data_IF_484293344109
#
_entry.id   IF_484293344109
#
_cell.length_a   1.000
_cell.length_b   1.000
_cell.length_c   1.000
_cell.angle_alpha   90.00
_cell.angle_beta   90.00
_cell.angle_gamma   90.00
#
_symmetry.space_group_name_H-M   'P 1'
#
loop_
_entity.id
_entity.type
_entity.pdbx_description
1 polymer ?
#
# COMPACT_ATOMS: atom_id res chain seq x y z
N UNK A 1 -24.35 -35.94 11.61
CA UNK A 1 -24.46 -35.56 12.64
C UNK A 1 -23.40 -33.88 12.77
N UNK A 2 -23.98 -32.77 12.79
CA UNK A 2 -23.28 -31.69 12.65
C UNK A 2 -22.55 -31.30 14.24
N UNK A 3 -21.24 -31.25 14.28
CA UNK A 3 -20.39 -31.02 15.40
C UNK A 3 -20.15 -29.54 15.60
N UNK A 4 -20.88 -29.24 16.89
CA UNK A 4 -21.14 -27.72 16.71
C UNK A 4 -19.96 -27.47 17.15
N UNK A 5 -19.07 -26.44 16.60
CA UNK A 5 -17.38 -26.21 16.95
C UNK A 5 -17.91 -25.19 17.73
N UNK A 6 -17.31 -25.10 19.25
CA UNK A 6 -17.51 -24.23 20.28
C UNK A 6 -16.56 -22.67 19.89
N UNK A 7 -17.08 -21.77 19.99
CA UNK A 7 -16.09 -20.82 19.55
C UNK A 7 -15.19 -20.58 20.93
N UNK A 8 -13.92 -20.51 20.02
CA UNK A 8 -12.82 -19.74 21.10
C UNK A 8 -12.93 -18.06 21.13
N UNK A 9 -11.96 -17.99 22.47
CA UNK A 9 -11.60 -16.58 22.88
C UNK A 9 -11.59 -15.72 21.63
N UNK A 10 -11.10 -16.21 20.67
CA UNK A 10 -10.66 -15.26 19.46
C UNK A 10 -12.14 -14.75 18.77
N UNK A 11 -12.70 -15.76 18.23
CA UNK A 11 -13.89 -15.40 18.02
C UNK A 11 -14.92 -14.45 18.62
N UNK A 12 -14.92 -14.86 19.86
CA UNK A 12 -15.78 -13.74 20.80
C UNK A 12 -15.39 -12.76 20.53
N UNK A 13 -13.96 -12.36 20.74
CA UNK A 13 -13.61 -11.00 20.28
C UNK A 13 -13.71 -10.42 18.84
N UNK A 14 -13.42 -11.45 18.30
CA UNK A 14 -13.59 -10.87 16.62
C UNK A 14 -14.85 -10.24 16.64
N UNK A 15 -16.42 -11.44 16.89
CA UNK A 15 -17.39 -10.67 17.06
C UNK A 15 -17.82 -9.34 17.62
N UNK A 16 -17.35 -8.76 18.94
CA UNK A 16 -17.27 -7.69 19.92
C UNK A 16 -16.51 -6.66 19.18
N UNK A 17 -15.58 -7.07 18.31
CA UNK A 17 -14.55 -6.23 17.52
C UNK A 17 -15.60 -5.98 16.09
N UNK A 18 -16.28 -6.59 15.55
CA UNK A 18 -17.30 -6.38 14.32
C UNK A 18 -18.36 -5.57 14.80
N UNK A 19 -18.72 -5.47 15.92
CA UNK A 19 -20.04 -4.57 17.11
C UNK A 19 -19.21 -3.67 17.00
N UNK A 20 -18.19 -3.05 17.60
CA UNK A 20 -17.06 -1.76 17.97
C UNK A 20 -17.46 -1.02 16.22
N UNK A 21 -17.04 -2.09 15.19
CA UNK A 21 -16.52 -1.16 14.05
C UNK A 21 -18.03 -1.02 13.01
N UNK A 22 -19.19 -1.77 13.16
CA UNK A 22 -20.49 -0.95 12.49
C UNK A 22 -21.15 -0.44 13.43
N UNK A 23 -20.75 0.47 14.53
CA UNK A 23 -20.75 1.29 15.29
C UNK A 23 -22.15 0.82 16.09
N UNK A 24 -22.45 -0.47 16.32
CA UNK A 24 -23.50 -0.72 17.20
C UNK A 24 -23.24 -0.88 18.49
N UNK A 25 -21.75 -1.08 19.11
CA UNK A 25 -21.27 -0.54 20.22
C UNK A 25 -19.91 1.03 20.08
N UNK A 26 -20.35 2.36 20.35
CA UNK A 26 -20.00 3.25 20.05
C UNK A 26 -18.74 3.62 20.92
N UNK A 27 -17.75 4.20 21.01
CA UNK A 27 -17.02 4.77 21.97
C UNK A 27 -17.41 5.38 23.18
N UNK A 28 -16.77 5.13 24.51
CA UNK A 28 -17.54 5.39 25.74
C UNK A 28 -18.72 4.50 25.70
N UNK A 29 -19.25 3.52 25.25
CA UNK A 29 -20.38 2.65 25.47
C UNK A 29 -19.89 1.93 26.15
N UNK A 30 -20.51 0.80 27.69
CA UNK A 30 -20.69 0.52 28.57
C UNK A 30 -20.62 -0.99 27.78
N UNK A 31 -19.74 -2.13 27.94
CA UNK A 31 -19.85 -3.06 27.31
C UNK A 31 -20.80 -4.07 27.92
N UNK A 32 -21.39 -5.00 27.04
CA UNK A 32 -22.72 -5.88 27.58
C UNK A 32 -21.88 -6.89 29.14
N UNK A 33 -22.64 -7.32 29.69
CA UNK A 33 -21.72 -7.75 31.19
C UNK A 33 -21.43 -9.41 30.44
N UNK A 34 -20.33 -9.43 31.48
CA UNK A 34 -19.93 -11.30 31.05
C UNK A 34 -20.81 -12.10 31.01
N UNK A 35 -22.30 -12.27 31.82
CA UNK A 35 -23.44 -13.08 31.73
C UNK A 35 -23.95 -12.81 30.74
N UNK A 36 -23.88 -12.10 30.08
CA UNK A 36 -24.98 -11.79 28.70
C UNK A 36 -23.92 -12.16 27.46
N UNK A 37 -22.73 -11.69 27.43
CA UNK A 37 -21.73 -12.65 26.56
C UNK A 37 -21.74 -13.87 26.36
N UNK A 38 -22.20 -14.49 27.30
CA UNK A 38 -21.95 -15.79 27.40
C UNK A 38 -23.18 -16.66 27.35
N UNK A 39 -24.31 -16.10 27.45
CA UNK A 39 -25.86 -16.25 26.85
C UNK A 39 -25.36 -15.98 25.03
N UNK A 40 -25.11 -14.68 24.77
CA UNK A 40 -25.45 -14.52 23.92
C UNK A 40 -24.52 -15.20 22.53
N UNK A 41 -23.38 -15.31 23.20
CA UNK A 41 -21.69 -15.94 22.03
C UNK A 41 -22.26 -17.47 22.42
N UNK A 42 -22.70 -18.19 23.77
CA UNK A 42 -23.20 -19.29 23.90
C UNK A 42 -21.58 -20.37 24.57
N UNK A 43 -20.48 -19.31 24.92
CA UNK A 43 -19.65 -20.09 25.78
C UNK A 43 -19.68 -19.80 27.37
N UNK A 44 -18.57 -20.71 27.73
CA UNK A 44 -18.15 -20.48 29.03
C UNK A 44 -17.38 -19.20 29.34
N UNK A 45 -17.90 -18.57 30.74
CA UNK A 45 -17.43 -17.35 31.60
C UNK A 45 -16.00 -17.60 31.21
N UNK A 46 -15.51 -18.20 31.25
CA UNK A 46 -13.64 -18.12 31.17
C UNK A 46 -13.01 -17.52 30.05
N UNK A 47 -14.42 -18.75 28.48
CA UNK A 47 -13.56 -17.85 27.28
C UNK A 47 -14.08 -16.80 27.12
N UNK A 48 -15.51 -15.75 27.32
CA UNK A 48 -15.40 -14.44 27.79
C UNK A 48 -14.52 -13.85 27.94
N UNK A 49 -13.94 -14.37 29.23
CA UNK A 49 -13.15 -13.76 30.59
C UNK A 49 -11.32 -13.23 29.40
N UNK A 50 -10.65 -14.23 28.36
CA UNK A 50 -9.87 -14.40 27.68
C UNK A 50 -10.70 -13.26 26.42
N UNK A 51 -11.68 -13.74 25.90
CA UNK A 51 -11.88 -12.63 24.93
C UNK A 51 -11.66 -10.84 25.13
N UNK A 52 -12.35 -10.39 26.58
CA UNK A 52 -12.02 -9.53 26.90
C UNK A 52 -10.68 -8.92 27.21
N UNK A 53 -9.44 -9.63 27.98
CA UNK A 53 -8.32 -9.51 28.12
C UNK A 53 -7.26 -8.96 26.46
N UNK A 54 -8.33 -9.91 25.26
CA UNK A 54 -7.25 -9.71 24.20
C UNK A 54 -7.90 -8.18 23.18
N UNK A 55 -9.19 -7.59 23.60
CA UNK A 55 -9.68 -6.92 22.97
C UNK A 55 -9.03 -5.38 24.22
N UNK A 56 -8.77 -5.87 25.42
CA UNK A 56 -7.87 -4.49 26.21
C UNK A 56 -6.74 -5.07 25.95
N UNK A 57 -5.95 -6.09 26.12
CA UNK A 57 -4.41 -5.70 24.84
C UNK A 57 -4.58 -4.91 24.02
N UNK A 58 -5.40 -5.14 23.32
CA UNK A 58 -5.45 -4.33 21.80
C UNK A 58 -5.94 -3.30 22.00
N UNK A 59 -6.05 -2.38 23.25
CA UNK A 59 -6.82 -0.92 23.65
C UNK A 59 -7.82 -0.47 22.86
N UNK A 60 -8.54 -1.48 22.84
CA UNK A 60 -9.95 -1.57 22.70
C UNK A 60 -11.24 -1.27 23.67
N UNK A 61 -10.54 -2.02 25.28
CA UNK A 61 -11.25 -1.66 26.33
C UNK A 61 -10.66 -0.61 27.44
N UNK A 62 -11.63 -0.04 28.23
CA UNK A 62 -11.05 1.21 28.99
C UNK A 62 -11.87 0.66 30.40
N UNK A 63 -10.88 0.99 31.83
CA UNK A 63 -11.64 0.84 32.95
C UNK A 63 -11.61 -0.69 33.59
N UNK A 64 -10.74 -1.49 33.21
CA UNK A 64 -10.91 -3.32 33.27
C UNK A 64 -10.96 -3.52 34.71
N UNK A 65 -10.32 -2.10 35.31
CA UNK A 65 -9.89 -3.23 36.82
C UNK A 65 -10.82 -2.21 38.07
N UNK A 66 -11.69 -1.47 38.01
CA UNK A 66 -12.02 -1.49 39.00
C UNK A 66 -13.99 -1.21 38.99
N UNK A 67 -14.27 -2.35 39.29
CA UNK A 67 -15.83 -3.15 39.75
C UNK A 67 -17.03 -2.19 39.13
N UNK A 68 -16.69 -1.69 37.61
CA UNK A 68 -17.62 -1.11 36.85
C UNK A 68 -17.52 -1.90 35.16
N UNK A 69 -18.87 -2.00 34.21
CA UNK A 69 -18.34 -2.84 33.10
C UNK A 69 -16.96 -1.98 32.62
N UNK A 70 -16.53 -3.14 31.84
CA UNK A 70 -15.28 -2.27 30.58
C UNK A 70 -16.48 -1.64 29.82
N UNK A 71 -15.30 -0.50 29.27
CA UNK A 71 -16.04 0.31 28.28
C UNK A 71 -14.92 0.62 27.31
N UNK A 72 -15.73 1.03 25.77
CA UNK A 72 -15.08 0.89 24.27
C UNK A 72 -14.56 2.20 24.64
N UNK A 73 -13.22 2.13 24.73
CA UNK A 73 -11.76 3.31 24.55
C UNK A 73 -12.03 4.37 23.46
N UNK A 74 -12.41 5.69 24.03
CA UNK A 74 -12.82 6.56 22.92
C UNK A 74 -11.31 6.51 22.08
N UNK A 75 -10.11 6.25 22.43
CA UNK A 75 -9.00 6.13 21.10
C UNK A 75 -9.15 5.07 20.13
N UNK A 76 -9.96 4.18 20.12
CA UNK A 76 -10.56 2.85 19.25
C UNK A 76 -11.16 3.60 17.83
N UNK A 77 -11.91 4.94 18.12
CA UNK A 77 -12.29 5.61 16.68
C UNK A 77 -11.31 6.11 16.26
N UNK A 78 -9.92 7.04 16.59
CA UNK A 78 -8.70 7.25 16.07
C UNK A 78 -7.68 6.18 15.68
N UNK A 79 -8.42 4.74 16.00
CA UNK A 79 -7.58 4.04 15.54
C UNK A 79 -7.94 3.23 14.28
N UNK A 80 -9.11 4.91 13.41
CA UNK A 80 -9.44 4.11 11.60
C UNK A 80 -8.15 4.34 11.05
N UNK A 81 -6.81 3.29 11.15
CA UNK A 81 -6.67 3.31 9.19
C UNK A 81 -7.13 2.04 8.82
N UNK A 82 -8.04 2.01 8.01
CA UNK A 82 -8.88 0.89 7.22
C UNK A 82 -7.48 -0.23 7.73
N UNK A 83 -7.61 -1.53 7.77
CA UNK A 83 -6.77 -2.44 7.52
C UNK A 83 -5.85 -2.78 6.38
N UNK A 84 -4.59 -2.51 6.51
CA UNK A 84 -3.77 -2.28 5.73
C UNK A 84 -3.66 -2.64 4.50
N UNK A 85 -4.26 -2.25 3.26
CA UNK A 85 -4.84 -3.19 2.37
C UNK A 85 -3.67 -2.81 1.93
N UNK A 86 -3.09 -3.70 1.67
CA UNK A 86 -1.52 -3.92 0.68
C UNK A 86 -1.70 -2.73 -0.78
N UNK A 87 -0.53 -2.39 -0.66
CA UNK A 87 -0.56 -1.21 -1.25
C UNK A 87 -1.38 -0.95 -3.05
N UNK A 88 -0.66 -2.08 -3.67
CA UNK A 88 -1.32 -2.61 -4.76
C UNK A 88 -2.39 -2.54 -5.09
N UNK A 89 -3.26 -2.84 -3.79
CA UNK A 89 -5.17 -3.35 -4.06
C UNK A 89 -5.54 -1.71 -3.83
N UNK A 90 -4.85 -0.85 -3.22
CA UNK A 90 -5.33 0.66 -3.02
C UNK A 90 -5.35 1.18 -4.48
N UNK A 91 -3.77 1.02 -4.84
CA UNK A 91 -3.37 1.86 -5.96
C UNK A 91 -3.81 1.36 -7.30
N UNK A 92 -4.38 -0.21 -7.58
CA UNK A 92 -4.98 -0.36 -8.44
C UNK A 92 -6.66 0.55 -8.66
N UNK A 93 -7.41 0.18 -7.06
CA UNK A 93 -8.92 0.63 -7.36
C UNK A 93 -8.64 2.27 -7.46
N UNK A 94 -7.34 3.26 -7.53
CA UNK A 94 -7.40 4.50 -7.95
C UNK A 94 -6.98 4.51 -9.57
N UNK A 95 -6.17 4.21 -9.95
CA UNK A 95 -5.90 3.66 -11.25
C UNK A 95 -7.00 3.31 -12.27
N UNK A 96 -7.54 2.60 -11.54
CA UNK A 96 -9.36 2.20 -12.26
C UNK A 96 -9.94 3.56 -12.04
N UNK A 97 -10.39 4.17 -11.27
CA UNK A 97 -11.04 5.71 -10.87
C UNK A 97 -10.37 6.44 -11.89
N UNK A 98 -8.91 6.61 -12.47
CA UNK A 98 -8.18 7.93 -13.06
C UNK A 98 -8.25 7.37 -14.36
N UNK A 99 -8.34 6.27 -15.14
CA UNK A 99 -8.73 5.73 -15.85
C UNK A 99 -9.88 6.00 -16.87
N UNK A 100 -10.65 6.45 -16.18
CA UNK A 100 -12.09 6.92 -16.39
C UNK A 100 -11.93 8.76 -17.22
N UNK A 101 -10.76 9.40 -16.94
CA UNK A 101 -11.24 10.62 -17.91
C UNK A 101 -10.22 10.50 -19.08
N UNK A 102 -10.76 10.99 -20.00
CA UNK A 102 -10.28 11.49 -21.26
C UNK A 102 -8.66 11.46 -21.28
N UNK A 103 -7.69 12.40 -20.65
CA UNK A 103 -6.41 12.04 -20.59
C UNK A 103 -6.01 12.00 -19.23
N UNK A 104 -4.92 10.77 -18.96
CA UNK A 104 -4.53 10.22 -18.20
C UNK A 104 -3.12 10.48 -17.71
N UNK A 105 -2.59 10.74 -16.55
CA UNK A 105 -1.57 11.00 -16.30
C UNK A 105 -1.48 10.31 -14.65
N UNK A 106 -0.02 9.41 -14.72
CA UNK A 106 0.67 9.25 -13.57
C UNK A 106 1.54 9.78 -13.25
N UNK A 107 2.11 10.54 -12.42
CA UNK A 107 3.38 10.57 -11.60
C UNK A 107 3.93 9.65 -10.67
N UNK A 108 5.11 8.76 -10.77
CA UNK A 108 5.23 7.90 -9.49
C UNK A 108 6.66 8.06 -9.12
N UNK A 109 7.03 8.24 -7.83
CA UNK A 109 8.06 8.21 -7.06
C UNK A 109 8.59 7.06 -7.17
N UNK A 110 9.50 5.82 -6.63
CA UNK A 110 9.37 4.46 -6.14
C UNK A 110 10.49 4.25 -6.36
N UNK A 111 11.18 3.09 -5.66
CA UNK A 111 12.13 2.15 -5.73
C UNK A 111 12.42 1.62 -6.45
N UNK A 112 10.98 0.80 -6.95
CA UNK A 112 11.26 -0.30 -8.18
C UNK A 112 9.61 0.22 -8.67
N UNK A 113 9.29 -0.17 -9.74
CA UNK A 113 8.34 -0.05 -10.39
C UNK A 113 7.15 -1.04 -10.11
N UNK A 114 7.99 -2.02 -9.19
CA UNK A 114 6.71 -3.32 -9.21
C UNK A 114 5.04 -3.41 -8.81
N UNK A 115 4.62 -2.29 -7.90
CA UNK A 115 3.95 -2.03 -7.49
C UNK A 115 2.62 -1.51 -8.26
N UNK A 116 3.64 -0.32 -9.30
CA UNK A 116 2.51 0.54 -10.44
C UNK A 116 2.53 -0.58 -11.40
N UNK A 117 3.34 -1.46 -12.08
CA UNK A 117 3.03 -2.37 -13.13
C UNK A 117 1.82 -3.59 -12.79
N UNK A 118 2.21 -3.89 -11.68
CA UNK A 118 1.16 -4.99 -11.32
C UNK A 118 -0.35 -3.87 -10.49
N UNK A 119 -0.28 -3.21 -10.22
CA UNK A 119 -1.50 -1.90 -10.34
C UNK A 119 -2.64 -1.63 -11.85
N UNK A 120 -1.81 -1.61 -12.72
CA UNK A 120 -1.68 -1.60 -13.87
C UNK A 120 -2.70 -2.29 -14.52
N UNK A 121 -2.79 -3.80 -14.06
CA UNK A 121 -3.47 -5.01 -14.70
C UNK A 121 -4.75 -4.64 -14.81
N UNK A 122 -5.42 -4.28 -13.79
CA UNK A 122 -6.87 -4.28 -13.86
C UNK A 122 -7.48 -2.46 -14.90
N UNK A 123 -6.83 -1.60 -14.48
CA UNK A 123 -7.21 -0.79 -15.97
C UNK A 123 -7.14 -0.95 -17.08
N UNK A 124 -5.74 -2.06 -17.70
CA UNK A 124 -5.66 -2.26 -18.76
C UNK A 124 -6.29 -3.56 -19.32
N UNK A 125 -6.65 -4.49 -18.38
CA UNK A 125 -7.94 -5.45 -18.51
C UNK A 125 -8.97 -5.06 -19.05
N UNK A 126 -9.16 -4.00 -18.21
CA UNK A 126 -10.94 -2.56 -18.75
C UNK A 126 -10.94 -2.14 -20.34
N UNK A 127 -9.56 -1.29 -20.47
CA UNK A 127 -9.74 -1.21 -21.75
C UNK A 127 -9.25 -2.02 -22.76
N UNK A 128 -9.32 -3.21 -22.62
CA UNK A 128 -8.90 -4.42 -23.67
C UNK A 128 -10.61 -4.95 -23.65
N UNK A 129 -11.39 -5.27 -22.35
CA UNK A 129 -12.99 -5.38 -22.89
C UNK A 129 -13.63 -4.18 -23.47
N UNK A 130 -13.02 -2.70 -23.73
CA UNK A 130 -13.41 -1.56 -24.26
C UNK A 130 -14.87 -1.24 -23.23
N UNK A 131 -14.12 -1.54 -22.01
CA UNK A 131 -15.03 -0.46 -20.40
C UNK A 131 -14.60 0.68 -20.16
N UNK A 132 -13.53 1.11 -20.61
CA UNK A 132 -12.79 2.37 -20.79
C UNK A 132 -11.96 2.48 -21.65
N UNK A 133 -12.10 3.53 -22.51
CA UNK A 133 -11.23 4.18 -23.60
C UNK A 133 -10.59 5.78 -23.69
N UNK A 134 -9.98 6.09 -22.80
CA UNK A 134 -9.04 7.15 -22.51
C UNK A 134 -8.35 7.83 -23.56
N UNK A 135 -8.33 8.83 -24.49
CA UNK A 135 -7.80 9.74 -25.55
C UNK A 135 -6.02 9.41 -25.28
N UNK A 136 -5.79 9.51 -24.29
CA UNK A 136 -4.67 9.53 -23.72
C UNK A 136 -3.71 9.19 -22.38
N UNK A 137 -2.79 8.62 -22.14
CA UNK A 137 -1.74 8.09 -21.40
C UNK A 137 -0.50 8.52 -20.94
N UNK A 138 -0.09 9.43 -20.30
CA UNK A 138 1.22 10.09 -20.14
C UNK A 138 1.28 9.08 -18.46
N UNK A 139 2.80 8.46 -18.47
CA UNK A 139 3.29 7.88 -17.44
C UNK A 139 4.46 8.83 -17.20
N UNK A 140 4.98 8.97 -15.94
CA UNK A 140 6.47 9.45 -15.52
C UNK A 140 6.49 9.28 -14.49
N UNK A 141 8.15 8.76 -14.51
CA UNK A 141 8.36 7.94 -13.15
C UNK A 141 9.83 8.32 -12.88
N UNK A 142 9.61 8.26 -11.20
CA UNK A 142 11.34 8.20 -10.71
C UNK A 142 11.68 7.52 -10.23
N UNK A 143 12.53 6.59 -10.71
CA UNK A 143 13.06 5.43 -9.83
C UNK A 143 14.50 5.49 -9.97
N UNK A 144 15.41 4.71 -8.79
CA UNK A 144 16.69 4.89 -8.73
C UNK A 144 17.94 4.82 -10.25
N UNK A 145 18.70 5.40 -10.08
CA UNK A 145 19.46 4.83 -11.28
C UNK A 145 20.17 3.76 -11.47
N UNK A 146 21.43 3.55 -12.41
CA UNK A 146 21.67 2.06 -12.34
C UNK A 146 23.06 1.85 -11.37
N UNK A 147 23.53 3.34 -11.13
CA UNK A 147 24.43 3.80 -10.35
C UNK A 147 24.26 4.22 -8.79
N UNK A 148 22.95 4.14 -8.29
CA UNK A 148 22.48 4.98 -7.28
C UNK A 148 23.05 3.83 -6.14
N UNK A 149 23.64 4.67 -5.00
CA UNK A 149 23.80 3.34 -3.94
C UNK A 149 22.60 2.92 -3.17
N UNK A 150 22.28 1.54 -3.21
CA UNK A 150 21.17 0.55 -2.40
C UNK A 150 21.31 0.33 -0.97
N UNK A 151 20.45 0.51 -0.57
CA UNK A 151 21.10 0.09 1.22
C UNK A 151 19.52 -0.87 1.40
N UNK A 152 19.34 -1.12 0.66
CA UNK A 152 18.67 -2.88 0.92
C UNK A 152 18.21 -3.40 -0.52
N UNK A 153 18.09 -4.65 -0.90
CA UNK A 153 17.88 -5.67 -0.13
C UNK A 153 19.62 -5.91 0.51
N UNK A 154 20.12 -5.80 1.95
CA UNK A 154 20.88 -6.15 2.32
C UNK A 154 20.89 -7.80 3.08
N UNK A 155 22.20 -8.73 3.18
CA UNK A 155 21.99 -10.27 3.25
C UNK A 155 21.99 -9.80 4.63
N UNK A 156 21.26 -10.57 5.87
CA UNK A 156 21.73 -10.54 6.88
C UNK A 156 22.71 -11.24 7.79
N UNK A 157 23.33 -12.54 7.16
CA UNK A 157 24.43 -13.19 7.68
C UNK A 157 25.14 -13.87 6.48
N UNK A 158 24.89 -12.98 5.76
CA UNK A 158 25.49 -13.73 3.95
C UNK A 158 25.93 -12.32 2.91
N UNK A 159 26.72 -11.51 4.11
CA UNK A 159 27.29 -9.92 3.09
C UNK A 159 28.26 -10.34 1.93
N UNK A 160 29.03 -11.96 1.47
CA UNK A 160 29.33 -11.72 0.32
C UNK A 160 27.97 -12.60 -0.68
N UNK A 161 26.79 -12.07 -0.27
CA UNK A 161 26.04 -12.07 -1.79
C UNK A 161 25.58 -10.65 -2.12
N UNK A 162 26.15 -9.77 -1.20
CA UNK A 162 25.36 -8.39 -1.30
C UNK A 162 25.28 -8.06 -2.90
N UNK A 163 26.47 -8.08 -3.57
CA UNK A 163 26.46 -7.22 -4.36
C UNK A 163 25.94 -8.41 -5.92
N UNK A 164 25.40 -9.48 -5.48
CA UNK A 164 24.81 -10.28 -6.67
C UNK A 164 23.24 -10.25 -6.03
N UNK A 165 22.73 -9.61 -5.16
CA UNK A 165 21.31 -9.37 -4.43
C UNK A 165 21.41 -8.15 -4.93
N UNK A 166 22.11 -7.46 -5.03
CA UNK A 166 22.14 -5.76 -5.96
C UNK A 166 21.95 -6.09 -7.84
N UNK A 167 22.66 -6.86 -7.65
CA UNK A 167 22.64 -6.70 -9.34
C UNK A 167 21.28 -7.45 -9.80
N UNK A 168 21.22 -8.61 -9.02
CA UNK A 168 19.45 -8.77 -9.25
C UNK A 168 18.65 -8.12 -9.24
N UNK A 169 18.55 -7.38 -8.15
CA UNK A 169 17.13 -6.06 -7.82
C UNK A 169 17.76 -4.82 -9.19
N UNK A 170 18.10 -4.92 -9.50
CA UNK A 170 19.05 -3.51 -10.41
C UNK A 170 18.18 -4.29 -11.66
N UNK A 171 18.62 -5.59 -12.17
CA UNK A 171 17.97 -6.52 -13.73
C UNK A 171 16.02 -6.53 -13.47
N UNK A 172 15.99 -6.85 -11.91
CA UNK A 172 14.48 -6.80 -12.11
C UNK A 172 13.87 -5.06 -12.30
N UNK A 173 14.14 -4.37 -11.81
CA UNK A 173 13.83 -2.56 -11.93
C UNK A 173 14.33 -2.34 -13.40
N UNK A 174 14.56 -3.16 -14.28
CA UNK A 174 14.84 -2.84 -15.98
C UNK A 174 14.03 -3.74 -16.49
N UNK A 175 14.02 -4.76 -16.21
CA UNK A 175 12.53 -5.81 -16.69
C UNK A 175 11.02 -5.12 -16.81
N UNK A 176 10.80 -4.36 -15.26
CA UNK A 176 9.87 -3.56 -14.81
C UNK A 176 9.58 -2.53 -15.83
N UNK A 177 10.76 -1.62 -16.15
CA UNK A 177 10.67 -0.71 -17.14
C UNK A 177 10.29 -1.19 -17.97
N UNK A 178 10.72 -1.94 -18.60
CA UNK A 178 10.52 -2.60 -20.34
C UNK A 178 9.07 -3.16 -20.33
N UNK A 179 8.42 -3.87 -19.23
CA UNK A 179 7.60 -4.24 -19.29
C UNK A 179 6.32 -3.51 -19.33
N UNK A 180 6.54 -2.07 -18.82
CA UNK A 180 5.77 -1.18 -18.65
C UNK A 180 5.23 -0.08 -19.95
N UNK A 181 6.81 -0.01 -20.33
CA UNK A 181 6.72 -0.03 -22.01
C UNK A 181 5.99 -0.59 -22.85
N UNK A 182 6.02 -1.98 -23.01
CA UNK A 182 5.37 -2.77 -23.53
C UNK A 182 3.89 -2.91 -23.59
N UNK A 183 3.99 -2.42 -22.61
CA UNK A 183 2.33 -2.54 -22.31
C UNK A 183 1.06 -1.46 -22.82
N UNK A 184 1.92 0.07 -22.26
CA UNK A 184 1.35 0.78 -22.56
C UNK A 184 1.59 1.29 -24.30
N UNK A 185 2.30 0.50 -24.96
CA UNK A 185 2.98 0.57 -26.58
C UNK A 185 1.58 -0.44 -26.94
N UNK A 186 1.27 -1.19 -26.70
CA UNK A 186 0.36 -2.49 -27.16
C UNK A 186 -1.01 -1.70 -27.01
N UNK A 187 -1.53 -0.69 -26.16
CA UNK A 187 -2.58 0.23 -25.66
C UNK A 187 -2.49 1.24 -27.27
N UNK A 188 -1.69 2.00 -27.81
CA UNK A 188 -1.64 2.45 -29.01
C UNK A 188 -1.84 1.78 -30.36
N UNK A 189 -1.13 0.75 -30.17
CA UNK A 189 -0.90 -0.27 -31.51
C UNK A 189 -2.39 -0.91 -31.57
N UNK A 190 -3.15 -1.48 -30.22
CA UNK A 190 -4.66 -2.02 -30.60
C UNK A 190 -5.82 -1.38 -30.28
N UNK A 191 -5.57 -0.39 -29.67
CA UNK A 191 -6.84 0.29 -29.00
C UNK A 191 -6.90 2.07 -29.14
N UNK A 192 -5.82 2.25 -30.28
CA UNK A 192 -5.84 3.81 -30.61
C UNK A 192 -5.45 4.70 -29.92
N UNK A 193 -5.16 4.25 -28.57
CA UNK A 193 -4.92 5.24 -27.59
C UNK A 193 -3.30 5.53 -27.39
N UNK A 194 -3.10 7.18 -27.52
CA UNK A 194 -2.03 7.61 -27.26
C UNK A 194 -1.31 7.31 -25.83
N UNK A 195 -0.38 7.06 -26.09
CA UNK A 195 0.57 6.41 -24.92
C UNK A 195 1.95 7.12 -24.89
N UNK A 196 2.71 7.55 -23.85
CA UNK A 196 3.68 8.32 -23.76
C UNK A 196 4.46 7.83 -22.01
N UNK A 197 5.17 6.89 -22.27
CA UNK A 197 6.14 6.46 -20.78
C UNK A 197 7.27 7.37 -21.19
N UNK A 198 7.87 7.54 -19.19
CA UNK A 198 9.19 8.51 -19.75
C UNK A 198 9.60 8.31 -18.03
N UNK A 199 10.72 7.27 -18.06
CA UNK A 199 11.49 7.22 -16.35
C UNK A 199 12.57 8.20 -16.76
N UNK A 200 13.11 8.69 -15.62
CA UNK A 200 14.11 9.27 -15.06
C UNK A 200 14.53 8.93 -13.71
N UNK A 201 15.71 8.67 -14.04
CA UNK A 201 16.60 8.46 -12.72
C UNK A 201 17.36 9.05 -11.29
N UNK A 202 17.08 9.10 -10.47
CA UNK A 202 17.18 9.43 -9.04
C UNK A 202 18.71 9.02 -8.63
N UNK A 203 19.73 9.41 -8.18
CA UNK A 203 20.62 9.64 -7.72
C UNK A 203 20.47 8.82 -6.32
N UNK A 204 19.48 8.81 -5.65
CA UNK A 204 19.36 7.75 -4.19
C UNK A 204 18.11 7.29 -4.23
N UNK A 205 17.85 6.10 -3.07
CA UNK A 205 16.85 5.28 -3.30
C UNK A 205 15.89 5.90 -2.61
N UNK A 206 14.44 6.49 -3.10
CA UNK A 206 13.32 7.78 -1.90
C UNK A 206 13.32 6.69 -1.02
N UNK A 207 12.79 7.23 0.02
CA UNK A 207 12.55 6.92 1.53
C UNK A 207 10.47 6.27 1.19
N UNK A 208 10.61 7.38 0.14
CA UNK A 208 8.85 7.13 -0.06
C UNK A 208 8.71 6.49 -1.43
N UNK A 209 7.28 5.95 -1.15
CA UNK A 209 6.75 5.71 -2.70
C UNK A 209 5.50 6.73 -2.88
N UNK A 210 5.81 8.01 -3.90
CA UNK A 210 4.69 8.80 -4.31
C UNK A 210 3.59 8.18 -5.94
N UNK A 211 2.17 8.26 -5.68
CA UNK A 211 1.77 8.43 -7.17
C UNK A 211 0.63 9.70 -7.10
N UNK A 212 1.04 10.49 -8.02
CA UNK A 212 0.21 11.24 -8.45
C UNK A 212 -1.09 11.42 -9.41
N UNK A 213 -1.80 11.00 -9.20
CA UNK A 213 -2.87 10.87 -10.35
C UNK A 213 -3.84 11.98 -10.85
N UNK A 214 -3.83 11.98 -12.27
CA UNK A 214 -4.58 12.80 -13.41
C UNK A 214 -4.06 14.60 -12.38
N UNK A 215 -3.17 14.99 -11.80
CA UNK A 215 -2.78 16.56 -10.76
C UNK A 215 -3.92 16.47 -9.64
N UNK A 216 -4.96 15.25 -9.37
CA UNK A 216 -5.91 15.71 -8.37
C UNK A 216 -5.22 14.47 -7.28
N UNK A 217 -4.94 13.97 -7.31
CA UNK A 217 -5.39 12.84 -6.48
C UNK A 217 -3.47 12.01 -5.96
N UNK A 218 -3.53 12.35 -4.79
CA UNK A 218 -2.00 11.94 -4.60
C UNK A 218 -2.26 10.87 -3.34
N UNK A 219 -1.32 10.10 -3.68
CA UNK A 219 -0.80 8.76 -3.52
C UNK A 219 0.82 8.49 -2.11
N UNK A 220 0.77 8.55 -0.86
CA UNK A 220 2.17 8.44 -0.62
C UNK A 220 1.91 7.20 0.32
N UNK A 221 3.10 6.46 0.45
CA UNK A 221 3.52 5.46 1.42
C UNK A 221 5.28 5.43 1.92
N UNK A 222 4.97 5.27 2.92
CA UNK A 222 6.51 4.89 3.89
C UNK A 222 7.15 4.01 3.68
N UNK A 223 8.76 3.24 2.72
CA UNK A 223 9.35 1.95 3.03
C UNK A 223 9.13 2.00 4.04
N UNK A 224 9.25 0.71 4.19
CA UNK A 224 8.97 0.08 6.32
C UNK A 224 10.38 -0.80 5.71
N UNK A 225 11.75 -0.72 6.42
CA UNK A 225 12.59 -2.00 6.67
C UNK A 225 12.40 -2.43 7.07
N UNK A 226 12.53 -4.40 7.06
CA UNK A 226 12.00 -5.02 8.10
C UNK A 226 13.05 -6.34 7.47
N UNK A 227 13.23 -7.53 7.90
CA UNK A 227 13.39 -8.69 7.32
C UNK A 227 12.62 -9.56 6.97
N UNK A 228 12.65 -10.22 5.54
CA UNK A 228 12.06 -10.78 4.67
C UNK A 228 13.12 -12.18 4.29
N UNK A 229 12.49 -13.14 4.00
CA UNK A 229 13.00 -14.57 3.13
C UNK A 229 13.29 -14.11 1.75
N UNK A 230 14.59 -14.10 0.87
CA UNK A 230 14.57 -13.55 -0.22
C UNK A 230 15.29 -14.81 -0.86
N UNK A 231 14.53 -15.31 -1.73
CA UNK A 231 14.45 -16.20 -2.87
C UNK A 231 14.33 -16.28 -4.49
N UNK A 232 14.82 -14.40 -4.24
CA UNK A 232 14.92 -14.13 -6.17
C UNK A 232 16.25 -14.38 -6.46
N UNK A 233 17.09 -15.10 -6.00
CA UNK A 233 18.44 -15.25 -6.09
C UNK A 233 19.01 -16.65 -6.99
N UNK A 234 19.03 -17.02 -8.48
CA UNK A 234 19.38 -17.65 -9.06
C UNK A 234 20.23 -19.09 -8.31
N UNK A 235 20.43 -20.02 -8.29
CA UNK A 235 21.66 -21.13 -7.28
C UNK A 235 21.58 -20.64 -6.23
N UNK A 236 21.06 -19.85 -5.37
CA UNK A 236 20.70 -19.90 -3.77
C UNK A 236 19.30 -20.60 -3.74
N UNK A 237 19.77 -21.22 -2.38
CA UNK A 237 18.59 -21.41 -1.25
C UNK A 237 18.44 -20.08 -0.34
N UNK A 238 16.69 -20.06 0.25
CA UNK A 238 16.34 -19.00 0.71
C UNK A 238 17.26 -18.29 1.84
N UNK A 239 16.92 -17.40 1.79
CA UNK A 239 18.11 -16.61 2.83
C UNK A 239 17.14 -15.44 3.34
N UNK A 240 17.92 -14.57 4.94
CA UNK A 240 17.17 -13.51 5.26
C UNK A 240 18.14 -12.15 4.62
N UNK A 241 16.98 -11.34 4.34
CA UNK A 241 17.38 -10.26 3.88
C UNK A 241 16.88 -9.50 4.74
N UNK A 242 17.27 -7.82 5.02
CA UNK A 242 16.97 -6.37 5.57
C UNK A 242 16.49 -6.06 4.00
N UNK A 243 15.45 -5.82 4.15
CA UNK A 243 14.37 -5.21 3.18
C UNK A 243 13.25 -4.12 3.13
N UNK A 244 12.60 -3.20 1.92
CA UNK A 244 11.48 -2.74 1.88
C UNK A 244 10.87 -3.23 1.42
N UNK A 245 9.48 -3.57 2.33
CA UNK A 245 8.74 -4.60 1.54
C UNK A 245 7.51 -3.46 0.63
N UNK A 246 7.76 -3.30 -0.52
CA UNK A 246 6.85 -2.48 -1.76
C UNK A 246 4.98 -2.67 -0.88
N UNK A 247 4.29 -3.92 -1.18
CA UNK A 247 3.34 -4.36 -1.38
C UNK A 247 2.58 -4.06 -0.09
N UNK A 248 3.71 -4.62 1.27
CA UNK A 248 3.03 -4.17 2.80
C UNK A 248 2.80 -2.86 3.23
N UNK A 249 3.40 -2.17 2.40
CA UNK A 249 3.29 -0.55 3.06
C UNK A 249 1.91 0.01 2.52
N UNK A 250 1.34 1.14 3.80
CA UNK A 250 -0.04 1.54 3.72
C UNK A 250 0.11 2.62 2.27
N UNK A 251 -0.24 2.86 2.03
CA UNK A 251 -0.53 4.22 0.81
C UNK A 251 -1.68 5.21 1.49
N UNK A 252 -1.43 6.74 2.07
CA UNK A 252 -2.51 7.49 2.42
C UNK A 252 -2.55 8.33 1.22
N UNK A 253 -3.99 8.47 0.92
CA UNK A 253 -4.88 9.11 -0.13
C UNK A 253 -5.09 10.69 0.46
N UNK A 254 -4.71 11.45 -0.39
CA UNK A 254 -5.02 12.98 -0.39
C UNK A 254 -5.31 13.53 -1.95
N UNK A 255 -6.80 14.14 -1.61
CA UNK A 255 -7.68 14.19 -2.48
C UNK A 255 -7.60 16.15 -2.84
N UNK A 256 -7.07 16.77 -4.09
CA UNK A 256 -7.81 18.14 -4.04
C UNK A 256 -9.38 18.87 -3.84
N UNK A 257 -10.37 17.69 -3.68
CA UNK A 257 -11.86 17.51 -3.92
C UNK A 257 -11.70 17.76 -2.36
N UNK A 258 -11.33 17.13 -1.40
CA UNK A 258 -11.89 17.37 -0.05
C UNK A 258 -11.19 18.53 0.81
N UNK A 259 -10.60 19.67 0.10
CA UNK A 259 -10.36 21.02 0.09
C UNK A 259 -9.04 21.32 1.31
N UNK A 260 -8.66 22.18 2.02
CA UNK A 260 -7.91 22.60 3.55
C UNK A 260 -6.53 21.92 3.42
N UNK A 261 -6.04 20.77 4.40
CA UNK A 261 -4.97 20.21 4.41
C UNK A 261 -4.96 18.88 3.35
N UNK A 262 -5.87 18.30 3.04
CA UNK A 262 -5.55 17.42 1.82
C UNK A 262 -5.09 17.86 0.91
N UNK A 263 -6.30 18.35 0.48
CA UNK A 263 -5.81 19.73 -0.91
C UNK A 263 -4.29 20.09 -1.07
N UNK A 264 -3.74 20.88 -0.24
CA UNK A 264 -2.85 21.27 0.14
C UNK A 264 -1.55 20.32 0.01
N UNK A 265 -1.98 19.19 0.72
CA UNK A 265 -1.05 18.05 0.67
C UNK A 265 -0.76 17.56 -0.88
N UNK A 266 -1.96 17.23 -1.74
CA UNK A 266 -2.00 16.89 -2.09
C UNK A 266 -1.12 17.27 -3.77
N UNK A 267 -1.11 18.96 -3.89
CA UNK A 267 -0.84 20.06 -4.34
C UNK A 267 0.72 20.07 -4.06
N UNK A 268 0.99 19.72 -2.68
CA UNK A 268 2.37 19.52 -2.28
C UNK A 268 3.51 18.44 -2.96
N UNK A 269 2.97 17.44 -2.62
CA UNK A 269 3.08 16.23 -3.52
C UNK A 269 3.71 16.32 -4.67
N UNK A 270 2.94 16.95 -5.55
CA UNK A 270 2.54 17.08 -6.81
C UNK A 270 3.57 18.32 -7.16
N UNK A 271 3.80 19.31 -6.57
CA UNK A 271 4.92 20.37 -6.82
C UNK A 271 6.18 19.63 -6.52
N UNK A 272 6.07 18.63 -5.39
CA UNK A 272 7.90 18.10 -4.95
C UNK A 272 8.32 16.92 -6.30
N UNK A 273 7.31 16.02 -6.43
CA UNK A 273 7.29 15.61 -7.99
C UNK A 273 8.03 16.19 -9.26
N UNK A 274 7.12 17.07 -9.46
CA UNK A 274 7.35 18.36 -10.60
C UNK A 274 8.83 18.69 -10.69
N UNK A 275 9.28 19.39 -9.32
CA UNK A 275 10.56 19.92 -9.36
C UNK A 275 11.48 18.90 -9.07
N UNK A 276 11.93 17.20 -8.68
CA UNK A 276 12.11 16.71 -8.96
C UNK A 276 12.48 16.14 -9.69
N UNK A 277 11.67 15.54 -10.59
CA UNK A 277 11.22 15.46 -12.31
C UNK A 277 12.06 16.19 -13.01
N UNK A 278 11.78 17.74 -13.46
CA UNK A 278 12.47 18.73 -13.89
C UNK A 278 13.80 18.75 -13.31
N UNK A 279 14.25 18.54 -12.75
CA UNK A 279 15.80 18.35 -11.86
C UNK A 279 16.78 17.15 -12.43
N UNK A 280 15.82 15.95 -13.25
CA UNK A 280 16.64 15.30 -13.70
C UNK A 280 16.32 15.42 -15.27
N UNK A 281 16.09 16.32 -15.75
CA UNK A 281 16.04 17.27 -17.36
C UNK A 281 17.47 16.35 -17.94
N UNK A 282 17.57 15.17 -18.51
CA UNK A 282 19.18 15.36 -19.70
C UNK A 282 19.07 16.55 -20.02
N UNK A 283 20.53 16.98 -19.33
CA UNK A 283 21.01 18.67 -20.18
C UNK A 283 20.96 18.57 -21.59
N UNK A 284 20.11 19.11 -22.39
CA UNK A 284 21.10 19.33 -23.75
C UNK A 284 22.47 20.26 -23.83
N UNK A 285 23.24 19.18 -24.36
CA UNK A 285 24.44 19.67 -24.70
C UNK A 285 24.33 20.48 -25.31
N UNK A 286 24.50 21.69 -25.02
CA UNK A 286 25.10 22.94 -26.69
C UNK A 286 25.87 22.23 -27.51
N UNK A 287 25.80 21.86 -28.55
CA UNK A 287 26.91 21.13 -29.01
C UNK A 287 27.95 22.90 -29.27
N UNK A 288 29.41 22.02 -29.00
CA UNK A 288 30.45 23.59 -29.54
C UNK A 288 30.96 22.45 -30.81
#
# INVERSE_FOLDING_TARGET
MNGSKRLSPQDVADGLRERIKTGELKPGDRLPTQAVLVDEFGVDRSTVRQALRLLQEKQLLTNVSRGSPPRIAERAAAAEQPPSRAARVVLASYLVEAFRASEVRIDALCFTAETLLLALGEPLRRIHAGEMLPESIEVRCLLPGPKAPLPYPEPVDRPELTERVHERLREQIRQQRTAMEGYLANLKRYQGIDTKVTFRELLTVPPVKQYVLNGTLALHGNYKVGIRLYDDLPGEEAFEVSDVGGFASTLFEFRKERGGQDAAMAEDIKNCFDALWESRKPRQTLGR
#
